data_IF_813779200005
#
_entry.id   IF_813779200005
#
_cell.length_a   1.000
_cell.length_b   1.000
_cell.length_c   1.000
_cell.angle_alpha   90.00
_cell.angle_beta   90.00
_cell.angle_gamma   90.00
#
_symmetry.space_group_name_H-M   'P 1'
#
loop_
_entity.id
_entity.type
_entity.pdbx_description
1 polymer ?
#
# COMPACT_ATOMS: atom_id res chain seq x y z
N UNK A 1 -11.04 8.84 4.31
CA UNK A 1 -11.10 7.23 3.90
C UNK A 1 -9.91 5.96 3.97
N UNK A 2 -10.56 5.19 4.23
CA UNK A 2 -10.02 4.05 4.23
C UNK A 2 -9.76 2.86 3.20
N UNK A 3 -8.51 3.22 3.20
CA UNK A 3 -7.95 1.66 1.73
C UNK A 3 -6.99 0.79 2.51
N UNK A 4 -7.42 -0.46 1.85
CA UNK A 4 -7.11 -2.08 2.47
C UNK A 4 -6.17 -2.52 1.43
N UNK A 5 -5.15 -3.20 1.96
CA UNK A 5 -3.92 -4.31 0.96
C UNK A 5 -3.96 -5.40 1.57
N UNK A 6 -4.19 -6.24 0.70
CA UNK A 6 -4.22 -7.70 0.95
C UNK A 6 -3.43 -8.44 0.21
N UNK A 7 -1.90 -9.05 1.48
CA UNK A 7 -1.30 -9.56 0.57
C UNK A 7 -1.39 -11.51 0.68
N UNK A 8 -1.92 -12.12 -0.48
CA UNK A 8 -2.31 -13.10 -0.60
C UNK A 8 -0.92 -14.13 -0.99
N UNK A 9 -0.90 -15.38 -0.81
CA UNK A 9 0.15 -16.16 -1.27
C UNK A 9 1.75 -15.72 -0.51
N UNK A 10 1.85 -14.63 0.20
CA UNK A 10 3.17 -14.11 0.45
C UNK A 10 3.05 -13.12 2.01
N UNK A 11 4.30 -12.82 2.83
CA UNK A 11 4.45 -11.79 3.62
C UNK A 11 5.13 -10.74 3.14
N UNK A 12 4.38 -9.68 3.16
CA UNK A 12 4.67 -8.54 2.72
C UNK A 12 5.34 -7.80 3.98
N UNK A 13 6.71 -7.76 3.87
CA UNK A 13 7.23 -7.08 4.77
C UNK A 13 7.61 -5.93 4.78
N UNK A 14 7.38 -5.02 3.80
CA UNK A 14 7.70 -3.56 3.11
C UNK A 14 6.19 -3.42 2.43
N UNK A 15 5.40 -2.68 2.42
CA UNK A 15 4.42 -2.27 2.01
C UNK A 15 4.80 -0.67 1.18
N UNK A 16 4.68 -0.58 -0.36
CA UNK A 16 4.59 0.43 -0.79
C UNK A 16 3.26 1.09 -1.35
N UNK A 17 3.01 2.18 -0.68
CA UNK A 17 1.49 3.25 -0.93
C UNK A 17 1.65 4.22 -2.44
N UNK A 18 0.55 4.00 -3.78
CA UNK A 18 0.60 5.26 -4.49
C UNK A 18 -0.62 5.53 -4.83
N UNK A 19 -0.24 6.79 -5.06
CA UNK A 19 -1.54 7.39 -5.35
C UNK A 19 -1.71 7.57 -7.34
N UNK A 20 -2.20 7.56 -8.49
CA UNK A 20 -2.62 8.13 -9.36
C UNK A 20 -3.72 9.14 -9.50
N UNK A 21 -3.23 10.35 -10.17
CA UNK A 21 -3.99 11.39 -10.60
C UNK A 21 -4.36 10.88 -12.13
N UNK A 22 -5.63 11.13 -12.90
CA UNK A 22 -5.96 11.68 -13.84
C UNK A 22 -5.04 11.81 -14.72
N UNK A 23 -4.66 10.83 -15.90
CA UNK A 23 -3.31 11.53 -17.16
C UNK A 23 -2.10 11.59 -16.58
N UNK A 24 -1.79 10.88 -14.52
CA UNK A 24 -0.36 11.00 -14.64
C UNK A 24 -0.29 9.34 -14.47
N UNK A 25 1.04 9.21 -14.35
CA UNK A 25 1.98 8.32 -13.48
C UNK A 25 1.79 7.84 -12.17
N UNK A 26 1.97 6.79 -11.63
CA UNK A 26 2.04 6.16 -10.10
C UNK A 26 2.67 7.30 -9.58
N UNK A 27 2.63 7.86 -8.27
CA UNK A 27 3.08 8.59 -7.54
C UNK A 27 3.50 8.23 -6.17
N UNK A 28 4.68 7.51 -5.54
CA UNK A 28 5.06 7.35 -4.08
C UNK A 28 4.33 8.43 -3.86
N UNK A 29 3.94 7.89 -2.19
CA UNK A 29 3.70 8.46 -1.59
C UNK A 29 4.31 8.00 0.09
N UNK A 30 4.22 6.75 0.65
CA UNK A 30 4.36 6.19 1.77
C UNK A 30 5.49 4.91 1.41
N UNK A 31 6.74 4.71 1.85
CA UNK A 31 7.12 3.40 2.08
C UNK A 31 6.92 2.42 3.53
N UNK A 32 6.32 1.69 4.02
CA UNK A 32 5.94 0.87 5.16
C UNK A 32 6.72 -0.10 5.17
N UNK A 33 7.58 -0.13 6.78
CA UNK A 33 8.22 -1.51 6.79
C UNK A 33 7.03 -2.08 7.96
N UNK A 34 7.04 -3.32 8.23
CA UNK A 34 6.04 -3.80 9.15
C UNK A 34 6.50 -3.55 10.58
N UNK A 35 5.80 -2.77 11.23
CA UNK A 35 6.10 -2.42 12.59
C UNK A 35 6.51 -1.36 13.07
N UNK A 36 7.48 -0.51 11.93
CA UNK A 36 8.30 0.43 12.05
C UNK A 36 7.14 1.71 11.45
N UNK A 37 8.05 2.79 11.86
CA UNK A 37 7.54 4.08 11.49
C UNK A 37 7.52 4.14 9.88
N UNK A 38 6.42 4.55 9.68
CA UNK A 38 6.35 4.95 7.96
C UNK A 38 7.11 5.96 7.32
N UNK A 39 7.98 5.74 6.20
CA UNK A 39 9.09 6.58 5.30
C UNK A 39 7.61 7.32 4.49
N UNK A 40 7.93 8.79 4.33
CA UNK A 40 7.16 9.39 3.39
C UNK A 40 7.69 10.05 2.23
N UNK A 41 7.55 10.63 0.85
CA UNK A 41 7.86 11.21 -0.33
C UNK A 41 8.11 12.32 0.08
N UNK A 42 8.70 13.56 -0.37
CA UNK A 42 8.82 15.25 0.07
C UNK A 42 7.58 15.36 0.37
N UNK A 43 6.46 15.61 -0.88
CA UNK A 43 5.53 15.81 -1.02
C UNK A 43 4.43 15.58 -0.11
N UNK A 44 4.37 14.35 0.84
CA UNK A 44 3.36 13.87 1.62
C UNK A 44 3.89 13.81 2.96
N UNK A 45 3.12 13.76 3.96
CA UNK A 45 2.62 13.43 5.53
C UNK A 45 1.45 13.02 6.20
N UNK A 46 2.30 11.75 7.26
CA UNK A 46 1.08 11.58 8.34
C UNK A 46 -0.04 12.15 8.66
N UNK A 47 0.38 13.54 8.14
CA UNK A 47 -0.82 14.33 8.98
C UNK A 47 -1.93 13.87 7.59
N UNK A 48 -2.03 13.50 6.80
CA UNK A 48 -3.10 13.49 5.66
C UNK A 48 -3.27 11.91 5.23
N UNK A 49 -1.78 10.92 5.02
CA UNK A 49 -1.81 9.95 4.87
C UNK A 49 -1.62 8.97 6.25
N UNK A 50 -2.10 8.28 6.57
CA UNK A 50 -2.03 7.84 7.64
C UNK A 50 -1.28 5.91 7.75
N UNK A 51 -0.65 5.65 8.23
CA UNK A 51 -0.46 3.86 7.64
C UNK A 51 -0.29 3.33 9.30
N UNK A 52 -1.54 2.03 8.95
CA UNK A 52 -0.96 0.75 9.67
C UNK A 52 -0.45 -0.37 9.00
N UNK A 53 0.22 -1.00 9.65
CA UNK A 53 1.06 -2.13 8.76
C UNK A 53 1.80 -3.01 9.96
N UNK A 54 0.83 -3.61 10.88
CA UNK A 54 1.31 -4.12 12.04
C UNK A 54 1.34 -6.20 11.74
N UNK A 55 0.89 -6.00 10.69
CA UNK A 55 0.92 -7.54 10.10
C UNK A 55 1.36 -7.57 8.88
N UNK A 56 1.58 -9.19 8.36
CA UNK A 56 2.44 -9.33 6.93
C UNK A 56 1.62 -9.43 5.88
N UNK A 57 0.39 -9.48 6.37
CA UNK A 57 -0.49 -10.16 5.03
C UNK A 57 -1.45 -8.92 5.38
N UNK A 58 -1.26 -7.55 5.40
CA UNK A 58 -2.46 -6.85 6.37
C UNK A 58 -1.80 -5.54 5.92
N UNK A 59 -1.92 -4.32 5.20
CA UNK A 59 -1.35 -2.83 5.36
C UNK A 59 -2.87 -1.87 5.23
N UNK A 60 -3.45 -0.84 5.60
CA UNK A 60 -4.24 0.08 5.12
C UNK A 60 -3.38 1.55 4.90
N UNK A 61 -4.27 2.06 4.45
CA UNK A 61 -4.16 3.61 3.88
C UNK A 61 -4.96 4.24 4.58
N UNK A 62 -5.46 5.67 5.37
CA UNK A 62 -6.14 6.51 5.84
C UNK A 62 -5.60 7.41 4.82
N UNK A 63 -6.91 8.29 4.34
CA UNK A 63 -6.75 9.64 3.67
C UNK A 63 -8.16 10.33 4.60
N UNK A 64 -6.88 11.15 5.69
CA UNK A 64 -7.24 12.16 6.95
C UNK A 64 -8.02 13.46 6.03
N UNK A 65 -9.02 13.54 6.41
CA UNK A 65 -9.62 14.81 6.09
C UNK A 65 -9.96 14.91 4.41
N UNK A 66 -10.74 13.77 3.71
CA UNK A 66 -10.57 13.88 2.45
C UNK A 66 -11.67 14.44 1.26
N UNK A 67 -11.20 15.11 0.69
CA UNK A 67 -11.60 16.56 -0.37
C UNK A 67 -11.96 15.83 -1.40
N UNK A 68 -12.53 16.18 -2.26
CA UNK A 68 -12.88 16.02 -3.58
C UNK A 68 -11.47 16.41 -4.68
N UNK A 69 -10.63 16.88 -4.14
CA UNK A 69 -9.40 16.80 -5.08
C UNK A 69 -8.31 16.09 -4.61
N UNK A 70 -8.74 15.32 -3.38
CA UNK A 70 -8.26 14.20 -3.34
C UNK A 70 -8.25 13.02 -3.96
N UNK A 71 -9.46 12.90 -4.85
CA UNK A 71 -9.81 11.71 -5.60
C UNK A 71 -8.54 11.42 -6.39
N UNK A 72 -7.82 9.78 -6.24
CA UNK A 72 -7.08 9.36 -7.02
C UNK A 72 -7.30 8.09 -6.43
N UNK A 73 -7.05 7.66 -7.55
CA UNK A 73 -6.83 5.69 -7.86
C UNK A 73 -5.43 5.77 -6.90
N UNK A 74 -5.71 4.45 -5.70
CA UNK A 74 -4.60 4.31 -4.66
C UNK A 74 -4.24 2.78 -4.96
N UNK A 75 -2.82 2.50 -4.85
CA UNK A 75 -2.69 1.56 -5.28
C UNK A 75 -1.40 0.61 -4.42
N UNK A 76 -1.37 -0.30 -3.50
CA UNK A 76 -0.30 -0.74 -2.88
C UNK A 76 0.81 -1.83 -3.90
N UNK A 77 2.12 -2.22 -3.57
CA UNK A 77 2.92 -2.59 -3.88
C UNK A 77 3.65 -3.66 -2.73
N UNK A 78 3.87 -4.60 -2.50
CA UNK A 78 4.63 -5.19 -1.42
C UNK A 78 5.88 -5.88 -1.81
N UNK A 79 6.78 -5.93 -1.40
CA UNK A 79 7.88 -6.71 -1.45
C UNK A 79 7.58 -8.37 -0.38
N UNK A 80 8.28 -9.12 -1.00
CA UNK A 80 8.48 -10.61 0.06
C UNK A 80 9.80 -11.02 0.27
N UNK A 81 9.79 -11.52 1.39
CA UNK A 81 10.76 -12.29 1.69
C UNK A 81 10.85 -13.70 1.35
N UNK A 82 9.30 -13.84 1.59
CA UNK A 82 9.24 -14.91 1.67
C UNK A 82 7.78 -15.49 1.03
N UNK A 83 8.13 -16.27 0.00
CA UNK A 83 6.27 -16.77 -0.92
C UNK A 83 6.21 -18.53 -0.27
N UNK A 84 4.83 -18.68 -0.32
CA UNK A 84 4.44 -20.30 0.24
C UNK A 84 4.53 -20.43 -0.74
N UNK A 85 4.85 -21.46 -0.97
CA UNK A 85 4.85 -22.76 -2.66
C UNK A 85 3.55 -22.91 -2.39
N UNK A 86 2.84 -23.65 -3.51
CA UNK A 86 1.86 -24.72 -3.99
C UNK A 86 1.68 -25.61 -2.63
N UNK A 87 2.98 -26.30 -2.27
CA UNK A 87 3.49 -27.75 -1.33
C UNK A 87 3.40 -27.44 -0.21
N UNK A 88 2.69 -25.83 0.08
CA UNK A 88 3.06 -25.10 1.78
C UNK A 88 4.65 -25.10 2.64
N UNK A 89 5.40 -24.93 1.50
CA UNK A 89 7.01 -24.71 2.04
C UNK A 89 7.15 -22.82 1.56
N UNK A 90 7.42 -22.74 2.55
CA UNK A 90 8.13 -21.31 2.59
C UNK A 90 9.37 -20.82 1.81
N UNK A 91 9.22 -20.09 0.83
CA UNK A 91 10.97 -20.44 -0.01
C UNK A 91 11.15 -18.86 0.07
N UNK A 92 12.53 -18.56 -0.08
CA UNK A 92 12.99 -16.91 -0.38
C UNK A 92 12.59 -16.72 -1.67
N UNK A 93 11.76 -15.72 -2.01
CA UNK A 93 11.85 -15.19 -3.36
C UNK A 93 12.60 -14.46 -4.13
N UNK A 94 12.69 -14.68 -5.15
CA UNK A 94 13.41 -12.95 -5.89
C UNK A 94 12.25 -11.71 -5.04
N UNK A 95 13.08 -10.63 -5.56
CA UNK A 95 12.28 -9.21 -4.90
C UNK A 95 10.88 -9.13 -6.15
N UNK A 96 9.45 -9.92 -6.06
CA UNK A 96 8.31 -9.34 -6.90
C UNK A 96 8.13 -7.89 -6.58
N UNK A 97 7.79 -7.17 -6.91
CA UNK A 97 7.02 -6.12 -6.49
C UNK A 97 5.57 -6.32 -7.13
N UNK A 98 4.43 -6.86 -6.58
CA UNK A 98 2.94 -7.17 -6.92
C UNK A 98 2.27 -5.40 -6.71
N UNK A 99 2.18 -4.69 -7.39
CA UNK A 99 1.23 -3.72 -7.37
C UNK A 99 -0.37 -4.41 -7.65
N UNK A 100 -1.21 -4.25 -6.52
CA UNK A 100 -2.45 -4.41 -6.84
C UNK A 100 -2.94 -3.74 -6.78
N UNK A 101 -4.32 -2.94 -7.80
CA UNK A 101 -4.99 -2.15 -8.42
C UNK A 101 -5.90 -1.70 -6.88
N UNK A 102 -6.46 -0.55 -6.28
CA UNK A 102 -7.10 -0.60 -5.53
C UNK A 102 -8.07 0.45 -5.64
N UNK A 103 -9.35 0.47 -6.55
CA UNK A 103 -10.37 1.55 -6.54
C UNK A 103 -11.35 2.22 -6.15
N UNK A 104 -11.04 2.80 -5.04
CA UNK A 104 -12.27 3.25 -4.24
C UNK A 104 -12.81 4.92 -4.63
N UNK A 105 -13.70 4.17 -5.99
CA UNK A 105 -14.56 5.71 -6.18
C UNK A 105 -14.62 6.60 -5.46
N UNK A 106 -14.21 7.61 -4.70
CA UNK A 106 -14.77 8.52 -3.80
C UNK A 106 -16.61 8.37 -4.46
N UNK A 107 -17.22 8.02 -3.78
CA UNK A 107 -18.78 8.72 -3.91
C UNK A 107 -18.82 9.33 -2.90
N UNK A 108 -19.53 10.75 -3.07
CA UNK A 108 -19.75 11.54 -1.76
C UNK A 108 -21.17 11.41 -2.39
N UNK A 109 -22.29 11.70 -1.12
CA UNK A 109 -23.46 11.83 -1.18
C UNK A 109 -23.29 13.49 -0.93
#
# INVERSE_FOLDING_TARGET
MKIECHATGFQAQTVFWYRQLPKQGLTLIVTSNRGSTPTYEQDFGEKKFLINHSSLTFSTLTVESARPADSSLYFCGANSAICQSPHGQWNYSDTKHLVVGMSNKMSLK
#
